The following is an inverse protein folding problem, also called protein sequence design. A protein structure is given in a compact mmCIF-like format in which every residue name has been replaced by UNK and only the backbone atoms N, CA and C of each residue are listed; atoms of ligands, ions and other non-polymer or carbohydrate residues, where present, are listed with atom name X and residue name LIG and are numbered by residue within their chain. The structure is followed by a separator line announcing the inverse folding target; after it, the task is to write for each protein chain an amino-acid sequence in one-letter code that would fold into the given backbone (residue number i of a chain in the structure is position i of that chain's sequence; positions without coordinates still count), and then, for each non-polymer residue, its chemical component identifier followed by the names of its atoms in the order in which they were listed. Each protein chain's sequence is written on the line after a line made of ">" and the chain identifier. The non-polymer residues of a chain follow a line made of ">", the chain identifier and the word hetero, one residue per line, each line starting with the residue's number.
data_IF_261475275078
#
_entry.id   IF_261475275078
#
_cell.length_a   1.000
_cell.length_b   1.000
_cell.length_c   1.000
_cell.angle_alpha   90.00
_cell.angle_beta   90.00
_cell.angle_gamma   90.00
#
_symmetry.space_group_name_H-M   'P 1'
#
loop_
_entity.id
_entity.type
_entity.pdbx_description
1 polymer ?
#
# COMPACT_ATOMS: atom_id res chain seq x y z
N UNK A 1 5.37 -20.25 5.07
CA UNK A 1 5.94 -19.21 4.84
C UNK A 1 7.09 -18.91 5.97
N UNK A 2 6.44 -18.95 6.90
CA UNK A 2 6.95 -18.06 8.11
C UNK A 2 8.19 -18.63 8.70
N UNK A 3 8.23 -20.22 8.70
CA UNK A 3 9.92 -21.00 9.36
C UNK A 3 10.61 -20.48 7.88
N UNK A 4 10.04 -21.11 6.25
CA UNK A 4 10.81 -20.58 5.79
C UNK A 4 11.79 -19.25 5.90
N UNK A 5 10.93 -18.14 6.16
CA UNK A 5 11.81 -16.95 6.39
C UNK A 5 12.48 -16.95 7.62
N UNK A 6 12.32 -17.35 8.61
CA UNK A 6 13.37 -17.92 9.78
C UNK A 6 14.81 -18.73 9.35
N UNK A 7 14.46 -19.46 8.44
CA UNK A 7 15.88 -19.79 7.71
C UNK A 7 16.97 -19.12 6.97
N UNK A 8 16.03 -18.55 6.44
CA UNK A 8 16.85 -17.27 5.47
C UNK A 8 16.82 -17.47 4.15
N UNK A 9 15.52 -18.14 4.00
CA UNK A 9 15.05 -18.41 2.37
C UNK A 9 15.07 -16.72 1.89
N UNK A 10 15.03 -16.60 0.49
CA UNK A 10 15.20 -15.40 0.01
C UNK A 10 13.60 -15.01 -0.76
N UNK A 11 13.34 -16.12 -0.81
CA UNK A 11 12.31 -16.26 -2.28
C UNK A 11 11.16 -17.04 -1.68
N UNK A 12 10.02 -16.67 -2.02
CA UNK A 12 9.30 -17.67 -1.48
C UNK A 12 7.96 -17.40 -2.31
N UNK A 13 6.83 -18.25 -3.15
CA UNK A 13 5.76 -17.73 -4.02
C UNK A 13 4.90 -18.89 -2.85
N UNK A 14 3.66 -17.74 -3.11
CA UNK A 14 2.35 -18.24 -2.40
C UNK A 14 1.46 -18.62 -3.68
N UNK A 15 0.90 -19.50 -4.02
CA UNK A 15 -0.18 -19.78 -5.05
C UNK A 15 -1.77 -20.09 -4.14
N UNK A 16 -2.47 -19.24 -4.86
CA UNK A 16 -3.62 -19.67 -4.27
C UNK A 16 -5.03 -18.82 -5.11
N UNK A 17 -6.30 -18.94 -5.54
CA UNK A 17 -7.00 -18.19 -6.37
C UNK A 17 -7.24 -17.30 -5.85
N UNK A 18 -7.95 -15.83 -6.27
CA UNK A 18 -9.05 -15.24 -5.64
C UNK A 18 -9.64 -15.92 -4.52
N UNK A 19 -9.88 -14.89 -3.34
CA UNK A 19 -10.68 -15.36 -2.32
C UNK A 19 -9.96 -16.79 -1.49
N UNK A 20 -9.25 -17.07 -1.85
CA UNK A 20 -8.18 -18.07 -1.09
C UNK A 20 -7.85 -17.48 0.71
N UNK A 21 -7.55 -16.19 0.72
CA UNK A 21 -7.01 -16.50 1.85
C UNK A 21 -5.78 -15.28 1.90
N UNK A 22 -5.06 -15.19 0.67
CA UNK A 22 -3.86 -14.60 0.54
C UNK A 22 -3.14 -13.70 0.97
N UNK A 23 -3.91 -12.64 1.21
CA UNK A 23 -3.79 -11.62 2.03
C UNK A 23 -3.45 -11.60 3.63
N UNK A 24 -4.74 -12.88 4.11
CA UNK A 24 -4.83 -13.31 5.71
C UNK A 24 -3.45 -13.82 6.09
N UNK A 25 -3.14 -14.49 4.97
CA UNK A 25 -1.89 -15.28 5.01
C UNK A 25 -0.56 -14.95 5.17
N UNK A 26 -0.29 -13.84 4.16
CA UNK A 26 0.77 -12.72 4.09
C UNK A 26 0.48 -11.88 5.23
N UNK A 27 -0.45 -11.06 5.91
CA UNK A 27 -0.80 -10.83 7.03
C UNK A 27 -0.06 -11.32 8.26
N UNK A 28 -0.06 -12.35 8.60
CA UNK A 28 0.46 -13.32 9.67
C UNK A 28 1.75 -13.77 9.33
N UNK A 29 2.47 -13.63 8.20
CA UNK A 29 3.64 -13.78 7.88
C UNK A 29 4.15 -12.55 8.48
N UNK A 30 4.11 -11.47 8.19
CA UNK A 30 4.17 -10.00 8.86
C UNK A 30 4.39 -10.06 9.94
N UNK A 31 3.42 -9.93 10.85
CA UNK A 31 3.07 -9.87 12.13
C UNK A 31 4.59 -11.14 12.46
N UNK A 32 4.56 -12.13 12.13
CA UNK A 32 5.63 -13.46 12.73
C UNK A 32 7.12 -12.58 12.50
N UNK A 33 7.18 -12.18 11.89
CA UNK A 33 8.53 -11.63 10.94
C UNK A 33 8.77 -10.42 11.75
N UNK A 34 8.05 -9.39 12.44
CA UNK A 34 8.21 -8.31 13.13
C UNK A 34 9.11 -7.41 12.20
N UNK A 35 9.36 -7.52 11.08
CA UNK A 35 10.06 -6.56 10.09
C UNK A 35 9.53 -5.40 9.38
N UNK A 36 10.30 -4.38 8.93
CA UNK A 36 9.48 -3.68 8.32
C UNK A 36 9.13 -4.17 6.57
N UNK A 37 8.21 -3.96 6.41
CA UNK A 37 7.72 -4.83 4.90
C UNK A 37 7.16 -3.65 3.89
N UNK A 38 7.58 -3.74 2.59
CA UNK A 38 6.92 -3.53 1.45
C UNK A 38 6.50 -4.56 0.61
N UNK A 39 5.34 -3.82 0.64
CA UNK A 39 3.97 -4.51 -0.49
C UNK A 39 3.61 -3.91 -1.75
N UNK A 40 4.24 -4.41 -2.52
CA UNK A 40 4.49 -3.93 -4.08
C UNK A 40 3.00 -5.01 -4.67
N UNK A 41 2.11 -3.35 -5.45
CA UNK A 41 0.80 -4.39 -5.86
C UNK A 41 0.76 -3.56 -7.33
N UNK A 42 0.38 -3.89 -8.41
CA UNK A 42 0.49 -3.83 -9.60
C UNK A 42 -0.22 -2.23 -10.38
N UNK A 43 -1.17 -2.16 -9.54
CA UNK A 43 -2.03 -0.90 -10.13
C UNK A 43 -2.52 0.22 -8.27
N UNK A 44 -2.96 1.09 -8.90
CA UNK A 44 -3.04 1.96 -7.29
C UNK A 44 -4.26 1.18 -6.74
N UNK A 45 -5.36 0.71 -7.57
CA UNK A 45 -7.14 -0.11 -7.07
C UNK A 45 -6.30 -1.19 -6.15
N UNK A 46 -5.61 -1.75 -6.41
CA UNK A 46 -4.98 -2.84 -5.65
C UNK A 46 -4.65 -2.26 -4.33
N UNK A 47 -3.51 -1.58 -4.60
CA UNK A 47 -2.68 -0.83 -3.65
C UNK A 47 -3.31 0.10 -2.71
N UNK A 48 -4.44 0.60 -2.76
CA UNK A 48 -5.65 0.95 -2.19
C UNK A 48 -6.45 -0.30 -0.94
N UNK A 49 -6.95 -1.29 -2.20
CA UNK A 49 -7.45 -2.09 -0.99
C UNK A 49 -6.38 -2.82 -0.02
N UNK A 50 -5.31 -3.13 -0.46
CA UNK A 50 -4.37 -3.84 0.07
C UNK A 50 -4.03 -3.03 1.97
N UNK A 51 -3.77 -1.62 1.44
CA UNK A 51 -3.52 -0.62 2.21
C UNK A 51 -4.65 -0.69 3.48
N UNK A 52 -5.64 -0.66 3.09
CA UNK A 52 -7.18 -0.70 3.99
C UNK A 52 -7.36 -2.03 4.64
N UNK A 53 -6.82 -2.98 3.83
CA UNK A 53 -6.95 -4.74 4.31
C UNK A 53 -5.82 -4.52 5.35
N UNK A 54 -4.77 -4.10 5.06
CA UNK A 54 -3.20 -3.99 6.38
C UNK A 54 -3.75 -2.97 7.02
N UNK A 55 -4.52 -2.05 7.36
CA UNK A 55 -4.68 -1.07 8.10
C UNK A 55 -5.86 -1.72 9.37
N UNK A 56 -6.75 -2.68 8.66
CA UNK A 56 -7.45 -3.33 9.55
C UNK A 56 -6.91 -4.48 9.74
N UNK A 57 -5.90 -5.34 9.65
CA UNK A 57 -5.20 -6.36 10.15
C UNK A 57 -4.67 -5.58 11.32
N UNK A 58 -3.86 -4.42 11.10
CA UNK A 58 -2.54 -4.26 11.84
C UNK A 58 -3.39 -2.85 12.44
N UNK A 59 -4.09 -2.74 13.24
CA UNK A 59 -4.74 -1.42 14.10
C UNK A 59 -3.88 0.10 14.27
N UNK A 60 -2.63 -1.23 14.63
CA UNK A 60 -1.68 -0.06 16.04
C UNK A 60 -0.49 -0.07 15.32
N UNK A 61 -0.15 -0.39 14.01
CA UNK A 61 1.08 -0.91 13.53
C UNK A 61 1.46 0.85 12.63
N UNK A 62 2.33 0.75 11.85
CA UNK A 62 2.88 2.41 11.32
C UNK A 62 2.20 1.42 9.50
N UNK A 63 0.90 1.46 8.92
CA UNK A 63 0.39 1.22 7.76
C UNK A 63 0.84 1.98 6.74
N UNK A 64 1.36 2.67 5.64
CA UNK A 64 1.92 3.84 4.86
C UNK A 64 0.93 3.24 3.33
N UNK A 65 0.79 4.39 2.98
CA UNK A 65 0.54 4.20 1.01
C UNK A 65 1.50 4.95 0.79
N UNK A 66 2.37 4.70 -0.67
CA UNK A 66 2.79 5.21 -1.22
C UNK A 66 2.74 4.60 -2.35
N UNK A 67 2.07 5.68 -3.44
CA UNK A 67 1.71 5.44 -4.44
C UNK A 67 2.34 6.88 -5.39
N UNK A 68 2.59 6.68 -7.05
CA UNK A 68 2.60 7.65 -7.84
C UNK A 68 1.28 8.95 -8.18
N UNK A 69 1.85 10.03 -8.30
CA UNK A 69 0.51 10.49 -8.56
C UNK A 69 -0.56 10.86 -9.75
N UNK A 70 -1.70 10.86 -9.28
CA UNK A 70 -2.23 10.74 -10.23
C UNK A 70 -2.19 12.32 -11.63
N UNK A 71 -2.55 11.51 -13.08
CA UNK A 71 -2.25 12.74 -14.19
C UNK A 71 -3.24 13.55 -13.79
N UNK A 72 -2.44 15.21 -13.97
CA UNK A 72 -3.66 15.88 -14.37
C UNK A 72 -5.05 16.25 -15.20
N UNK A 73 -4.67 15.37 -16.75
CA UNK A 73 -4.58 15.29 -17.88
C UNK A 73 -5.08 13.93 -17.82
N UNK A 74 -6.64 13.44 -18.04
CA UNK A 74 -7.07 12.76 -18.73
C UNK A 74 -8.19 12.73 -19.89
N UNK A 75 -7.46 12.52 -20.68
CA UNK A 75 -8.58 13.17 -22.29
C UNK A 75 -10.20 12.52 -22.46
N UNK A 76 -10.40 11.20 -22.03
CA UNK A 76 -11.43 10.67 -21.80
C UNK A 76 -12.73 11.00 -20.54
N UNK A 77 -11.75 11.44 -19.81
CA UNK A 77 -12.49 12.50 -18.53
C UNK A 77 -12.08 13.92 -18.42
N UNK A 78 -11.58 14.43 -19.73
CA UNK A 78 -12.18 16.06 -19.70
C UNK A 78 -13.71 16.25 -19.99
N UNK A 79 -13.27 17.49 -19.31
CA UNK A 79 -15.25 18.11 -19.47
C UNK A 79 -14.35 19.67 -19.46
N UNK A 80 -15.47 20.73 -20.27
CA UNK A 80 -15.32 21.83 -20.36
C UNK A 80 -15.38 22.59 -19.07
N UNK A 81 -15.89 22.15 -17.90
CA UNK A 81 -16.38 22.79 -16.88
C UNK A 81 -15.27 21.69 -15.97
N UNK A 82 -13.81 22.19 -16.22
CA UNK A 82 -13.46 21.35 -15.78
C UNK A 82 -12.31 22.33 -14.65
N UNK A 83 -12.55 23.04 -14.35
CA UNK A 83 -12.30 24.20 -12.91
C UNK A 83 -12.36 23.13 -11.89
N UNK A 84 -13.59 22.86 -11.46
CA UNK A 84 -13.91 21.47 -10.34
C UNK A 84 -13.32 20.24 -10.38
N UNK A 85 -13.06 20.07 -11.71
CA UNK A 85 -12.56 18.50 -11.97
C UNK A 85 -11.12 18.55 -11.77
N UNK A 86 -9.95 19.79 -12.12
CA UNK A 86 -9.10 20.19 -11.79
C UNK A 86 -8.46 20.39 -10.16
N UNK A 87 -9.01 21.41 -9.72
CA UNK A 87 -9.22 21.21 -8.47
C UNK A 87 -9.03 20.06 -7.11
N UNK A 88 -10.31 19.03 -7.99
CA UNK A 88 -10.48 17.45 -7.34
C UNK A 88 -9.22 17.35 -7.57
N UNK A 89 -8.46 16.91 -8.80
CA UNK A 89 -7.23 16.31 -8.91
C UNK A 89 -5.99 16.63 -8.27
N UNK A 90 -6.02 18.06 -8.09
CA UNK A 90 -4.89 18.54 -7.46
C UNK A 90 -5.52 18.45 -5.58
N UNK A 91 -6.09 18.31 -5.22
CA UNK A 91 -6.80 18.01 -3.99
C UNK A 91 -5.96 16.35 -3.66
N UNK A 92 -6.34 15.69 -4.53
CA UNK A 92 -6.47 14.47 -4.40
C UNK A 92 -4.40 13.83 -4.36
N UNK A 93 -3.99 14.76 -5.49
CA UNK A 93 -2.46 14.73 -5.44
C UNK A 93 -1.76 15.05 -4.03
N UNK A 94 -2.60 16.11 -3.60
CA UNK A 94 -1.83 16.62 -2.43
C UNK A 94 -2.17 15.59 -1.28
N UNK A 95 -3.57 14.95 -1.04
CA UNK A 95 -3.49 13.94 -0.23
C UNK A 95 -2.29 12.89 -0.28
N UNK A 96 -1.97 12.79 -1.79
CA UNK A 96 -0.93 11.23 -1.84
C UNK A 96 -0.02 11.83 -1.26
N UNK A 97 0.47 13.26 -1.50
CA UNK A 97 1.90 13.43 -1.37
C UNK A 97 1.69 13.65 0.39
N UNK A 98 0.92 13.99 0.76
CA UNK A 98 1.26 13.95 2.59
C UNK A 98 1.06 12.22 2.88
N UNK A 99 0.67 11.47 2.29
CA UNK A 99 0.61 9.89 2.52
C UNK A 99 2.08 9.52 2.12
N UNK A 100 2.68 9.98 1.37
CA UNK A 100 3.55 9.41 0.95
C UNK A 100 4.68 10.26 2.04
N UNK A 101 4.84 11.26 2.15
CA UNK A 101 5.60 11.34 3.64
C UNK A 101 5.43 10.95 4.58
N UNK A 102 4.19 10.54 5.28
CA UNK A 102 4.08 10.03 6.25
C UNK A 102 4.51 8.57 6.36
N UNK A 103 4.50 7.35 4.97
CA UNK A 103 5.15 6.65 4.93
C UNK A 103 6.72 6.63 4.83
N UNK A 104 7.33 7.56 4.28
CA UNK A 104 9.08 7.85 4.60
C UNK A 104 9.01 8.11 5.80
N UNK A 105 8.52 8.98 6.52
CA UNK A 105 8.54 9.00 7.91
C UNK A 105 9.19 8.51 9.22
N UNK A 106 7.66 7.71 8.62
CA UNK A 106 7.33 6.00 9.29
C UNK A 106 8.57 5.30 9.32
N UNK A 107 9.32 4.70 8.34
CA UNK A 107 10.44 4.11 8.20
C UNK A 107 11.37 4.55 9.03
N UNK A 108 11.73 5.76 9.06
CA UNK A 108 12.81 6.48 9.92
C UNK A 108 12.70 6.13 11.39
N UNK A 109 11.35 6.03 11.59
CA UNK A 109 10.87 6.01 13.50
C UNK A 109 10.12 5.00 14.08
N UNK A 110 9.89 4.02 13.34
CA UNK A 110 9.04 2.89 13.76
C UNK A 110 9.80 1.30 13.12
N UNK A 111 9.69 0.76 13.76
CA UNK A 111 9.73 -0.99 13.21
C UNK A 111 8.84 -1.52 12.75
N UNK A 112 7.63 -1.44 13.34
CA UNK A 112 6.15 -2.16 12.87
C UNK A 112 5.86 -1.34 11.28
N UNK A 113 6.42 -0.96 10.57
CA UNK A 113 6.34 -0.43 9.33
C UNK A 113 5.58 -1.43 8.17
N UNK A 114 4.86 -1.17 7.61
CA UNK A 114 3.63 -1.83 6.45
C UNK A 114 3.89 -0.61 4.96
N UNK A 115 4.34 -0.61 4.03
CA UNK A 115 4.06 0.33 3.02
C UNK A 115 3.63 -0.12 1.75
N UNK A 116 2.16 0.12 1.26
CA UNK A 116 2.20 -0.64 0.19
C UNK A 116 2.08 0.21 -0.77
N UNK A 117 2.26 0.19 -1.69
CA UNK A 117 3.25 0.80 -2.94
C UNK A 117 2.60 0.30 -4.24
#
# INVERSE_FOLDING_TARGET
>A
MTEALKRGDRYQTLLGVTGSGKTFTMANVIQAAARPTLVISHNKTLAAQLYGEFKSFFPENAVGYFVSYYDYYQPEAYVPQTNTYIEKDASINDDIDRLRLAATSALFERRDVIIVA
#
